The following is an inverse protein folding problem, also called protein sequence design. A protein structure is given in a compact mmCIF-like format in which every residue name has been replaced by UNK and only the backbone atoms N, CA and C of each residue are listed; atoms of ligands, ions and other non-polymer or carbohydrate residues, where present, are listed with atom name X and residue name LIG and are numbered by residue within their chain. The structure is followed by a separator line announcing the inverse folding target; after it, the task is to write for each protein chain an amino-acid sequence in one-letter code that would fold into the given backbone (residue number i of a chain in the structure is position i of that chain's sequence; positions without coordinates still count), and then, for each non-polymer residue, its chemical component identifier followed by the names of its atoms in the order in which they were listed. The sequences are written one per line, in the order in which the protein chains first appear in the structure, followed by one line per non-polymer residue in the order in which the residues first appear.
data_IF_972174711376
#
_entry.id   IF_972174711376
#
_cell.length_a   1.000
_cell.length_b   1.000
_cell.length_c   1.000
_cell.angle_alpha   90.00
_cell.angle_beta   90.00
_cell.angle_gamma   90.00
#
_symmetry.space_group_name_H-M   'P 1'
#
loop_
_entity.id
_entity.type
_entity.pdbx_description
1 polymer ?
#
# COMPACT_ATOMS: atom_id res chain seq x y z
N UNK A 1 34.13 -3.10 13.39
CA UNK A 1 33.22 -2.17 13.20
C UNK A 1 31.99 -2.72 13.39
N UNK A 2 31.04 -2.06 14.73
CA UNK A 2 29.82 -2.63 15.09
C UNK A 2 28.99 -2.34 14.01
N UNK A 3 28.42 -3.56 13.37
CA UNK A 3 27.22 -3.71 12.42
C UNK A 3 26.13 -3.39 13.36
N UNK A 4 25.47 -1.85 13.21
CA UNK A 4 24.35 -1.52 13.57
C UNK A 4 23.14 -2.26 13.33
N UNK A 5 22.73 -3.15 13.79
CA UNK A 5 21.16 -3.73 13.54
C UNK A 5 20.32 -3.26 13.79
N UNK A 6 19.25 -2.50 12.94
CA UNK A 6 17.84 -1.62 13.11
C UNK A 6 17.02 -2.69 13.27
N UNK A 7 16.21 -2.58 14.20
CA UNK A 7 15.09 -3.30 14.56
C UNK A 7 14.14 -2.56 14.52
N UNK A 8 13.02 -2.61 13.51
CA UNK A 8 11.67 -1.83 13.12
C UNK A 8 10.57 -2.74 13.23
N UNK A 9 9.36 -2.47 14.31
CA UNK A 9 8.51 -2.69 14.45
C UNK A 9 7.47 -2.31 13.90
N UNK A 10 6.64 -3.00 12.98
CA UNK A 10 5.36 -2.02 12.39
C UNK A 10 4.28 -3.09 12.82
N UNK A 11 3.20 -2.03 13.17
CA UNK A 11 1.99 -2.74 13.74
C UNK A 11 1.21 -2.71 12.61
N UNK A 12 0.10 -4.00 12.54
CA UNK A 12 -0.73 -4.47 11.25
C UNK A 12 -1.81 -4.64 11.81
N UNK A 13 -2.98 -4.36 10.81
CA UNK A 13 -4.41 -4.09 11.05
C UNK A 13 -4.33 -5.44 10.12
N UNK A 14 -4.28 -6.01 9.22
CA UNK A 14 -4.59 -7.24 8.24
C UNK A 14 -3.44 -7.77 7.97
N UNK A 15 -3.39 -9.09 9.27
CA UNK A 15 -1.76 -9.86 8.58
C UNK A 15 -1.93 -11.09 7.73
N UNK A 16 -3.32 -10.94 7.27
CA UNK A 16 -3.81 -12.28 6.61
C UNK A 16 -3.82 -11.57 4.83
N UNK A 17 -3.67 -10.66 4.38
CA UNK A 17 -3.29 -9.60 3.28
C UNK A 17 -1.85 -10.05 3.15
N UNK A 18 -1.10 -9.22 4.38
CA UNK A 18 0.53 -9.31 4.77
C UNK A 18 0.89 -10.83 3.96
N UNK A 19 0.64 -11.97 4.59
CA UNK A 19 1.12 -13.25 4.82
C UNK A 19 1.32 -14.04 3.11
N UNK A 20 -0.32 -13.72 2.04
CA UNK A 20 -0.17 -13.32 1.13
C UNK A 20 0.52 -12.98 0.40
N UNK A 21 0.81 -12.16 0.88
CA UNK A 21 2.20 -12.03 -0.43
C UNK A 21 3.19 -11.85 0.86
N UNK A 22 4.02 -12.60 1.50
CA UNK A 22 5.20 -12.67 2.34
C UNK A 22 6.11 -13.25 1.44
N UNK A 23 6.29 -14.38 1.02
CA UNK A 23 7.46 -14.70 0.22
C UNK A 23 7.98 -13.72 -1.04
N UNK A 24 7.00 -12.68 -1.93
CA UNK A 24 7.59 -11.90 -2.50
C UNK A 24 7.83 -10.67 -1.74
N UNK A 25 7.11 -10.21 -0.35
CA UNK A 25 7.71 -9.18 0.07
C UNK A 25 9.32 -9.17 0.80
N UNK A 26 9.44 -10.46 1.33
CA UNK A 26 10.50 -11.05 2.10
C UNK A 26 11.77 -10.96 0.55
N UNK A 27 11.76 -11.24 -0.56
CA UNK A 27 12.27 -11.25 -1.66
C UNK A 27 13.13 -10.06 -2.22
N UNK A 28 11.87 -9.05 -1.75
CA UNK A 28 11.96 -8.03 -2.29
C UNK A 28 13.02 -7.51 -1.28
N UNK A 29 12.61 -7.06 -0.31
CA UNK A 29 13.22 -6.13 0.79
C UNK A 29 14.73 -7.30 0.67
N UNK A 30 14.73 -8.26 0.82
CA UNK A 30 16.32 -9.22 1.02
C UNK A 30 16.73 -8.49 0.07
N UNK A 31 16.63 -9.15 -1.20
CA UNK A 31 17.21 -8.65 -2.09
C UNK A 31 18.03 -6.99 -2.78
N UNK A 32 16.81 -6.35 -2.75
CA UNK A 32 16.91 -5.15 -2.53
C UNK A 32 17.57 -3.72 -1.65
N UNK A 33 17.36 -4.44 -0.80
CA UNK A 33 17.65 -3.97 0.69
C UNK A 33 18.31 -4.81 1.54
N UNK A 34 18.86 -5.72 1.34
CA UNK A 34 19.34 -6.58 2.30
C UNK A 34 19.26 -6.31 3.80
N UNK A 35 17.17 -6.04 3.94
CA UNK A 35 17.00 -6.26 5.33
C UNK A 35 16.08 -8.14 5.38
N UNK A 36 16.28 -8.71 6.42
CA UNK A 36 14.90 -9.42 6.88
C UNK A 36 13.85 -8.81 7.37
N UNK A 37 13.03 -9.47 7.29
CA UNK A 37 11.38 -9.62 7.80
C UNK A 37 11.73 -10.92 8.80
N UNK A 38 10.97 -10.88 9.87
CA UNK A 38 10.42 -11.52 10.78
C UNK A 38 8.87 -11.00 10.95
N UNK A 39 8.16 -12.09 11.12
CA UNK A 39 6.27 -11.89 11.34
C UNK A 39 6.69 -12.46 12.95
N UNK A 40 5.86 -11.53 13.94
CA UNK A 40 5.58 -11.63 15.30
C UNK A 40 4.07 -11.81 15.20
N UNK A 41 3.61 -13.21 15.20
CA UNK A 41 2.30 -13.43 15.07
C UNK A 41 1.70 -13.26 16.31
N UNK A 42 2.27 -13.60 17.68
CA UNK A 42 1.58 -13.25 19.04
C UNK A 42 1.47 -12.00 19.07
N UNK A 43 2.45 -10.88 18.74
CA UNK A 43 2.59 -9.58 19.20
C UNK A 43 1.45 -8.33 17.83
N UNK A 44 1.00 -8.94 16.79
CA UNK A 44 0.73 -8.68 15.20
C UNK A 44 1.61 -7.73 14.81
N UNK A 45 3.12 -7.59 15.05
CA UNK A 45 3.74 -6.78 14.12
C UNK A 45 5.09 -7.79 13.21
N UNK A 46 5.42 -6.77 12.02
CA UNK A 46 7.04 -7.09 11.70
C UNK A 46 7.61 -6.84 12.29
N UNK A 47 9.42 -7.37 12.46
CA UNK A 47 10.30 -6.79 12.86
C UNK A 47 10.97 -6.56 11.50
N UNK A 48 11.22 -5.31 11.19
CA UNK A 48 12.49 -5.33 9.97
C UNK A 48 13.87 -5.36 10.79
N UNK A 49 14.86 -6.50 10.09
CA UNK A 49 16.20 -6.44 10.10
C UNK A 49 16.83 -5.87 9.61
N UNK A 50 17.87 -4.81 9.58
CA UNK A 50 18.70 -4.20 8.87
C UNK A 50 20.09 -4.40 8.84
N UNK A 51 21.38 -4.29 8.49
CA UNK A 51 22.62 -4.16 8.86
C UNK A 51 22.83 -2.58 8.70
N UNK A 52 22.07 -1.86 8.52
CA UNK A 52 23.00 -0.52 8.72
C UNK A 52 21.49 0.33 8.95
N UNK A 53 21.68 1.67 9.79
CA UNK A 53 20.61 2.31 10.11
C UNK A 53 19.97 2.86 9.30
N UNK A 54 18.66 2.60 9.75
CA UNK A 54 17.63 3.17 8.91
C UNK A 54 17.26 4.18 8.89
N UNK A 55 17.45 5.46 7.80
CA UNK A 55 16.92 6.61 7.73
C UNK A 55 15.34 6.80 8.22
N UNK A 56 14.87 8.01 8.30
CA UNK A 56 13.33 8.36 8.57
C UNK A 56 12.94 8.04 7.64
N UNK A 57 13.46 8.65 6.40
CA UNK A 57 12.07 8.71 4.93
C UNK A 57 12.01 7.26 4.84
N UNK A 58 13.12 6.20 5.03
CA UNK A 58 12.94 5.28 4.58
C UNK A 58 12.20 4.04 5.07
N UNK A 59 12.03 4.37 6.74
CA UNK A 59 11.07 4.24 7.70
C UNK A 59 9.80 4.49 7.65
N UNK A 60 8.97 5.72 6.71
CA UNK A 60 8.49 6.13 6.73
C UNK A 60 7.50 5.55 5.22
N UNK A 61 8.51 5.20 4.45
CA UNK A 61 8.25 4.68 3.13
C UNK A 61 8.18 3.08 3.53
N UNK A 62 8.51 2.30 4.19
CA UNK A 62 7.91 1.06 4.72
C UNK A 62 6.98 0.78 5.43
N UNK A 63 6.57 1.37 6.05
CA UNK A 63 5.06 2.25 6.99
C UNK A 63 4.01 2.15 5.81
N UNK A 64 4.77 3.23 5.05
CA UNK A 64 3.38 3.37 3.97
C UNK A 64 3.20 1.99 2.88
N UNK A 65 4.16 1.15 2.68
CA UNK A 65 4.40 0.10 2.04
C UNK A 65 3.68 -0.93 2.41
N UNK A 66 4.28 -1.12 3.79
CA UNK A 66 2.94 -2.48 4.48
C UNK A 66 1.67 -1.88 4.70
N UNK A 67 1.40 -0.30 4.77
CA UNK A 67 -0.08 -0.12 5.15
C UNK A 67 -0.64 -0.36 3.47
N UNK A 68 0.17 -0.19 2.24
CA UNK A 68 -0.35 -0.26 1.33
C UNK A 68 -0.84 -1.97 0.96
N UNK A 69 -0.04 -2.80 1.39
CA UNK A 69 0.06 -3.78 0.98
C UNK A 69 -1.83 -4.43 2.06
N UNK A 70 -1.94 -3.97 3.14
CA UNK A 70 -3.16 -4.39 4.16
C UNK A 70 -4.27 -3.49 3.14
N UNK A 71 -4.33 -2.78 2.38
CA UNK A 71 -5.01 -1.75 1.66
C UNK A 71 -5.49 -2.80 0.20
N UNK A 72 -4.70 -3.78 0.24
CA UNK A 72 -4.75 -5.11 -0.94
C UNK A 72 -4.10 -4.74 -2.34
N UNK A 73 -3.16 -3.44 -2.45
CA UNK A 73 -2.39 -3.46 -3.45
C UNK A 73 -1.37 -4.80 -3.48
N UNK A 74 -0.83 -4.60 -4.76
CA UNK A 74 0.41 -5.84 -4.77
C UNK A 74 1.52 -5.36 -4.22
N UNK A 75 2.25 -6.37 -4.53
CA UNK A 75 3.78 -6.31 -4.05
C UNK A 75 4.15 -5.16 -4.93
N UNK A 76 4.45 -5.45 -6.68
CA UNK A 76 4.93 -4.16 -6.98
C UNK A 76 4.06 -2.77 -6.72
N UNK A 77 2.91 -3.06 -6.65
CA UNK A 77 2.41 -1.48 -6.79
C UNK A 77 2.83 -0.87 -5.60
N UNK A 78 2.85 -1.69 -4.41
CA UNK A 78 3.07 -0.95 -3.27
C UNK A 78 4.85 -0.24 -3.37
N UNK A 79 5.65 -1.20 -4.06
CA UNK A 79 7.02 -0.90 -3.78
C UNK A 79 7.26 0.11 -4.69
N UNK A 80 6.84 0.90 -5.62
CA UNK A 80 6.61 2.24 -5.86
C UNK A 80 7.11 3.09 -4.83
N UNK A 81 6.07 3.11 -3.45
CA UNK A 81 6.21 3.42 -2.31
C UNK A 81 7.62 4.21 -1.84
N UNK A 82 8.36 2.72 -2.01
CA UNK A 82 9.60 2.68 -0.99
C UNK A 82 10.79 3.36 -2.55
N UNK A 83 10.65 2.93 -3.52
CA UNK A 83 11.61 3.28 -4.69
C UNK A 83 10.93 5.03 -4.99
N UNK A 84 10.13 5.94 -4.76
CA UNK A 84 9.82 7.05 -5.17
C UNK A 84 9.60 7.51 -4.24
N UNK A 85 9.78 8.86 -3.51
CA UNK A 85 9.50 9.49 -2.65
C UNK A 85 8.67 10.61 -2.85
N UNK A 86 8.06 10.39 -4.48
CA UNK A 86 7.21 11.66 -5.15
C UNK A 86 5.65 10.65 -4.75
N UNK A 87 5.90 9.49 -4.93
CA UNK A 87 4.30 8.93 -4.73
C UNK A 87 3.79 9.09 -3.22
N UNK A 88 2.77 9.04 -3.31
CA UNK A 88 2.15 9.17 -1.70
C UNK A 88 0.60 8.16 -1.69
N UNK A 89 -0.20 7.61 -0.77
CA UNK A 89 -1.52 7.04 -0.86
C UNK A 89 -2.17 7.74 -0.46
N UNK A 90 -3.09 8.17 -0.99
CA UNK A 90 -4.67 8.96 -0.29
C UNK A 90 -5.63 7.85 -0.45
N UNK A 91 -6.31 7.88 0.74
CA UNK A 91 -7.48 7.12 1.14
C UNK A 91 -8.47 8.42 1.09
N UNK A 92 -9.75 7.84 0.39
CA UNK A 92 -11.11 8.48 0.46
C UNK A 92 -12.16 7.66 1.26
N UNK A 93 -12.93 8.19 1.90
CA UNK A 93 -14.56 7.45 2.32
C UNK A 93 -15.34 8.04 1.69
N UNK A 94 -16.51 6.94 1.21
CA UNK A 94 -17.56 7.04 0.19
C UNK A 94 -18.60 7.32 1.74
N UNK A 95 -18.73 8.54 1.32
CA UNK A 95 -19.79 9.21 2.56
C UNK A 95 -21.24 8.47 2.22
N UNK A 96 -21.74 7.13 2.31
CA UNK A 96 -23.00 6.58 2.43
C UNK A 96 -23.01 5.99 3.72
N UNK A 97 -24.19 6.55 4.34
CA UNK A 97 -24.75 5.55 5.22
C UNK A 97 -25.62 4.00 4.85
N UNK A 98 -26.23 4.43 3.34
CA UNK A 98 -27.25 3.73 3.16
C UNK A 98 -26.32 2.30 2.21
N UNK A 99 -26.25 1.21 2.16
CA UNK A 99 -25.29 0.47 1.57
C UNK A 99 -25.94 0.02 0.31
N UNK A 100 -27.12 0.29 -0.07
CA UNK A 100 -27.19 0.20 -1.69
C UNK A 100 -26.94 1.46 -2.06
N UNK A 101 -26.70 2.56 -1.96
CA UNK A 101 -26.02 4.07 -2.27
C UNK A 101 -24.55 3.29 -2.23
N UNK A 102 -24.09 2.82 -1.42
CA UNK A 102 -22.64 2.69 -1.14
C UNK A 102 -22.61 1.22 -2.09
N UNK A 103 -23.31 0.49 -2.82
CA UNK A 103 -22.97 -0.90 -3.50
C UNK A 103 -22.86 0.14 -5.19
N UNK A 104 -23.75 0.91 -5.26
CA UNK A 104 -24.27 1.24 -6.73
C UNK A 104 -22.97 2.88 -6.97
N UNK A 105 -22.28 3.23 -5.75
CA UNK A 105 -21.13 4.14 -6.15
C UNK A 105 -20.03 3.21 -6.79
N UNK A 106 -19.82 2.03 -5.73
CA UNK A 106 -18.62 1.44 -6.39
C UNK A 106 -19.01 1.23 -7.57
N UNK A 107 -19.99 0.14 -7.89
CA UNK A 107 -19.98 -0.22 -9.22
C UNK A 107 -20.07 0.56 -10.16
N UNK A 108 -20.30 1.91 -9.79
CA UNK A 108 -20.20 2.73 -11.00
C UNK A 108 -18.88 3.38 -10.96
N UNK A 109 -18.05 3.29 -10.31
CA UNK A 109 -16.47 3.56 -9.94
C UNK A 109 -15.70 2.20 -10.88
N UNK A 110 -16.26 1.09 -9.92
CA UNK A 110 -15.57 -0.02 -11.06
C UNK A 110 -16.03 -0.14 -12.82
N UNK A 111 -17.33 0.13 -12.70
CA UNK A 111 -18.06 0.16 -14.38
C UNK A 111 -17.85 -1.45 -14.70
N UNK A 112 -18.33 -1.51 -15.51
CA UNK A 112 -18.64 -3.46 -16.53
C UNK A 112 -17.22 -3.80 -16.04
N UNK A 113 -16.88 -5.11 -15.70
CA UNK A 113 -15.84 -5.82 -15.30
C UNK A 113 -14.67 -5.25 -14.86
N UNK A 114 -15.03 -3.91 -14.31
CA UNK A 114 -13.63 -3.05 -13.63
C UNK A 114 -12.83 -2.32 -14.77
N UNK A 115 -13.94 -2.03 -16.02
CA UNK A 115 -13.58 -1.58 -17.43
C UNK A 115 -13.15 0.38 -17.21
N UNK A 116 -13.78 0.52 -15.89
CA UNK A 116 -13.80 1.92 -15.91
C UNK A 116 -12.46 2.46 -15.09
N UNK A 117 -12.41 1.39 -14.09
CA UNK A 117 -11.19 1.75 -13.01
C UNK A 117 -10.47 1.63 -13.85
N UNK A 118 -9.68 0.68 -14.98
CA UNK A 118 -8.87 -0.18 -15.42
C UNK A 118 -8.42 1.83 -16.18
N UNK A 119 -9.71 2.10 -16.95
CA UNK A 119 -9.61 3.10 -17.69
C UNK A 119 -9.24 4.30 -16.84
N UNK A 120 -9.37 4.40 -15.81
CA UNK A 120 -8.90 5.70 -15.09
C UNK A 120 -7.41 5.22 -14.65
N UNK A 121 -6.82 4.28 -13.96
CA UNK A 121 -5.59 4.06 -13.71
C UNK A 121 -4.68 4.56 -14.64
N UNK A 122 -4.71 3.69 -15.85
CA UNK A 122 -4.08 3.83 -17.26
C UNK A 122 -4.13 5.25 -17.18
N UNK A 123 -5.45 6.37 -17.45
CA UNK A 123 -5.34 7.69 -17.82
C UNK A 123 -4.01 8.58 -16.80
N UNK A 124 -4.37 7.96 -15.88
CA UNK A 124 -3.88 9.08 -15.05
C UNK A 124 -2.77 8.58 -14.07
N UNK A 125 -2.40 7.44 -14.82
CA UNK A 125 -0.95 6.41 -13.89
C UNK A 125 -1.20 6.23 -12.52
N UNK A 126 -2.33 6.13 -12.21
CA UNK A 126 -2.07 5.77 -10.62
C UNK A 126 -3.07 4.29 -10.48
N UNK A 127 -3.21 3.84 -9.39
CA UNK A 127 -3.14 2.28 -8.94
C UNK A 127 -4.48 2.59 -7.73
N UNK A 128 -6.06 2.13 -7.98
CA UNK A 128 -7.13 2.05 -7.40
C UNK A 128 -7.49 0.67 -7.00
N UNK A 129 -7.73 0.81 -5.14
CA UNK A 129 -8.06 -0.21 -4.35
C UNK A 129 -9.34 0.21 -4.14
N UNK A 130 -10.35 -0.69 -4.28
CA UNK A 130 -11.72 -0.47 -3.84
C UNK A 130 -11.91 -1.76 -2.45
N UNK A 131 -12.27 -0.61 -1.79
CA UNK A 131 -12.92 -2.26 -0.52
C UNK A 131 -13.84 -1.27 0.56
N UNK A 132 -14.57 -2.22 1.21
CA UNK A 132 -15.62 -1.34 1.95
C UNK A 132 -16.45 -0.34 2.17
N UNK A 133 -15.54 0.75 2.60
CA UNK A 133 -16.21 2.14 2.64
C UNK A 133 -15.16 2.80 1.95
N UNK A 134 -14.07 2.51 1.61
CA UNK A 134 -12.88 3.11 1.07
C UNK A 134 -12.32 3.04 -0.32
N UNK A 135 -11.88 4.13 -0.82
CA UNK A 135 -11.25 4.08 -2.05
C UNK A 135 -9.55 4.20 -1.49
N UNK A 136 -8.80 3.49 -2.28
CA UNK A 136 -7.21 4.09 -2.32
C UNK A 136 -6.57 4.24 -3.00
N UNK A 137 -5.96 5.24 -2.98
CA UNK A 137 -5.25 5.47 -4.73
C UNK A 137 -3.35 5.67 -4.61
N UNK A 138 -3.09 4.68 -5.14
CA UNK A 138 -1.13 5.26 -5.26
C UNK A 138 -0.96 5.73 -6.26
N UNK A 139 -0.10 6.62 -6.36
CA UNK A 139 0.15 7.96 -7.42
C UNK A 139 1.28 8.85 -6.99
N UNK A 140 1.85 9.71 -7.72
CA UNK A 140 2.30 11.15 -7.50
C UNK A 140 1.30 11.60 -7.21
N UNK A 141 1.31 12.64 -6.28
CA UNK A 141 0.21 13.72 -5.72
C UNK A 141 -0.44 14.99 -6.96
N UNK A 142 0.50 14.91 -8.22
CA UNK A 142 0.14 15.39 -9.59
C UNK A 142 -0.88 14.33 -9.53
N UNK A 143 -0.84 13.21 -10.29
CA UNK A 143 -1.59 12.24 -10.71
C UNK A 143 -2.72 12.06 -10.22
N UNK A 144 -3.08 12.00 -8.63
CA UNK A 144 -4.07 11.80 -7.82
C UNK A 144 -4.90 13.21 -7.54
N UNK A 145 -4.44 14.13 -8.12
CA UNK A 145 -4.91 15.32 -7.96
C UNK A 145 -6.07 15.47 -9.25
N UNK A 146 -5.27 14.90 -10.23
CA UNK A 146 -6.08 14.46 -11.87
C UNK A 146 -7.04 13.68 -11.58
N UNK A 147 -6.91 12.64 -11.09
CA UNK A 147 -8.00 11.55 -10.75
C UNK A 147 -9.41 12.41 -9.90
N UNK A 148 -8.53 12.96 -8.80
CA UNK A 148 -9.96 13.32 -7.70
C UNK A 148 -10.74 14.47 -9.02
N UNK A 149 -10.10 14.83 -9.47
CA UNK A 149 -11.30 16.21 -10.65
C UNK A 149 -11.68 15.14 -11.39
N UNK A 150 -11.26 13.87 -11.84
CA UNK A 150 -12.26 13.06 -12.40
C UNK A 150 -14.01 11.99 -11.58
N UNK A 151 -12.70 12.08 -10.44
CA UNK A 151 -13.73 11.37 -9.34
C UNK A 151 -15.21 12.24 -8.89
#
# INVERSE_FOLDING_TARGET
MASYLSIIKLDITDIKKILNNWNKTCNLLEKVFRMKLNFNFKNKFIEIISPYNIKYNLYMSLKKYFKSLCYGFSVEESSLLIFYESFSIKTLLINSNNKKKLYFTKSLMLGNHGILKRSLENKTNTKIIINQKYIHIIGTNKNINILMLIL
#
